data_IF_100950875287
#
_entry.id   IF_100950875287
#
_cell.length_a   1.000
_cell.length_b   1.000
_cell.length_c   1.000
_cell.angle_alpha   90.00
_cell.angle_beta   90.00
_cell.angle_gamma   90.00
#
_symmetry.space_group_name_H-M   'P 1'
#
loop_
_entity.id
_entity.type
_entity.pdbx_description
1 polymer ?
#
# COMPACT_ATOMS: atom_id res chain seq x y z
N UNK A 1 -8.57 -30.19 28.35
CA UNK A 1 -8.67 -29.33 27.09
C UNK A 1 -7.18 -29.38 26.45
N UNK A 2 -7.09 -30.28 25.22
CA UNK A 2 -5.69 -30.28 24.78
C UNK A 2 -5.60 -28.89 23.90
N UNK A 3 -4.17 -28.16 23.85
CA UNK A 3 -3.92 -27.48 22.89
C UNK A 3 -4.24 -27.22 21.73
N UNK A 4 -4.52 -28.42 20.81
CA UNK A 4 -4.96 -28.55 19.55
C UNK A 4 -6.46 -28.43 19.38
N UNK A 5 -7.18 -29.19 20.89
CA UNK A 5 -8.40 -28.81 20.92
C UNK A 5 -9.27 -27.08 21.03
N UNK A 6 -8.62 -26.47 21.55
CA UNK A 6 -8.62 -25.07 22.07
C UNK A 6 -8.26 -24.47 20.45
N UNK A 7 -6.91 -24.53 19.92
CA UNK A 7 -6.70 -24.08 18.41
C UNK A 7 -8.32 -24.62 17.21
N UNK A 8 -8.35 -25.63 17.43
CA UNK A 8 -9.75 -26.48 16.79
C UNK A 8 -10.88 -25.67 16.95
N UNK A 9 -11.11 -25.30 18.15
CA UNK A 9 -12.25 -24.86 18.48
C UNK A 9 -12.05 -22.90 18.29
N UNK A 10 -11.54 -22.16 18.16
CA UNK A 10 -11.58 -21.11 18.03
C UNK A 10 -11.41 -21.03 16.15
N UNK A 11 -10.50 -21.58 15.79
CA UNK A 11 -10.36 -21.73 14.42
C UNK A 11 -12.11 -22.30 13.52
N UNK A 12 -13.05 -23.06 14.22
CA UNK A 12 -14.17 -23.47 13.89
C UNK A 12 -15.30 -22.74 14.31
N UNK A 13 -14.69 -22.11 14.86
CA UNK A 13 -15.98 -20.53 15.16
C UNK A 13 -14.95 -19.10 15.11
N UNK A 14 -14.32 -19.40 14.02
CA UNK A 14 -13.88 -17.87 13.39
C UNK A 14 -13.25 -17.04 14.49
N UNK A 15 -13.32 -16.98 16.07
CA UNK A 15 -12.93 -16.11 16.93
C UNK A 15 -11.70 -15.80 16.34
N UNK A 16 -10.09 -15.94 15.83
CA UNK A 16 -9.56 -15.23 15.83
C UNK A 16 -9.65 -13.94 14.74
N UNK A 17 -10.93 -13.72 13.79
CA UNK A 17 -11.00 -13.40 12.83
C UNK A 17 -12.45 -11.75 13.80
N UNK A 18 -12.97 -12.46 14.33
CA UNK A 18 -13.75 -11.95 14.86
C UNK A 18 -12.79 -10.66 15.68
N UNK A 19 -12.09 -11.51 16.20
CA UNK A 19 -11.14 -10.35 17.12
C UNK A 19 -10.22 -9.48 16.35
N UNK A 20 -10.05 -10.17 15.34
CA UNK A 20 -9.55 -9.02 13.71
C UNK A 20 -10.08 -7.96 13.61
N UNK A 21 -11.31 -8.05 13.54
CA UNK A 21 -12.27 -7.14 12.91
C UNK A 21 -12.56 -6.25 14.15
N UNK A 22 -13.04 -6.90 15.14
CA UNK A 22 -13.00 -5.65 16.46
C UNK A 22 -11.74 -4.57 16.50
N UNK A 23 -10.59 -5.42 16.88
CA UNK A 23 -9.33 -4.70 17.20
C UNK A 23 -9.57 -3.82 15.29
N UNK A 24 -9.33 -4.08 14.58
CA UNK A 24 -9.27 -3.03 13.54
C UNK A 24 -10.16 -2.24 13.56
N UNK A 25 -11.73 -2.09 13.67
CA UNK A 25 -12.61 -1.04 14.05
C UNK A 25 -11.94 -0.23 15.36
N UNK A 26 -11.90 -0.86 16.46
CA UNK A 26 -11.02 0.02 17.80
C UNK A 26 -9.91 1.26 17.34
N UNK A 27 -8.83 0.36 16.72
CA UNK A 27 -7.97 1.00 15.68
C UNK A 27 -7.95 2.26 15.11
N UNK A 28 -9.10 1.92 14.40
CA UNK A 28 -9.15 3.31 13.11
C UNK A 28 -10.36 4.11 13.85
N UNK A 29 -11.30 3.86 14.89
CA UNK A 29 -12.40 4.66 15.33
C UNK A 29 -11.86 5.46 16.15
N UNK A 30 -10.88 4.95 17.42
CA UNK A 30 -10.46 5.56 18.56
C UNK A 30 -11.14 6.22 19.24
N UNK A 31 -12.61 5.22 19.40
CA UNK A 31 -13.78 5.94 20.59
C UNK A 31 -13.41 6.61 21.54
N UNK A 32 -14.56 7.39 22.53
CA UNK A 32 -13.52 7.44 23.88
C UNK A 32 -14.31 6.98 24.30
N UNK A 33 -15.42 5.56 24.43
CA UNK A 33 -15.13 4.64 25.15
C UNK A 33 -15.24 3.36 24.42
N UNK A 34 -13.91 2.30 24.56
CA UNK A 34 -13.28 1.49 24.00
C UNK A 34 -14.56 0.05 24.13
N UNK A 35 -15.17 0.00 25.48
CA UNK A 35 -15.88 -0.90 25.57
C UNK A 35 -17.34 -0.66 25.29
N UNK A 36 -17.79 0.29 25.33
CA UNK A 36 -19.19 0.53 24.43
C UNK A 36 -19.31 0.44 23.21
N UNK A 37 -18.01 0.94 22.51
CA UNK A 37 -17.88 0.84 21.03
C UNK A 37 -17.95 -0.95 20.97
N UNK A 38 -16.98 -1.65 21.37
CA UNK A 38 -16.56 -3.32 21.13
C UNK A 38 -18.26 -3.62 21.47
N UNK A 39 -19.00 -3.38 22.37
CA UNK A 39 -20.50 -4.04 22.74
C UNK A 39 -21.29 -4.02 21.94
N UNK A 40 -20.99 -2.45 20.90
CA UNK A 40 -21.98 -2.56 19.53
C UNK A 40 -21.68 -3.29 18.67
N UNK A 41 -20.43 -3.56 18.34
CA UNK A 41 -19.65 -3.90 17.30
C UNK A 41 -20.32 -5.32 17.61
N UNK A 42 -20.22 -6.47 18.77
CA UNK A 42 -20.64 -7.57 19.23
C UNK A 42 -22.22 -7.72 19.02
N UNK A 43 -23.33 -6.87 19.27
CA UNK A 43 -24.61 -6.80 18.38
C UNK A 43 -24.55 -6.97 17.24
N UNK A 44 -23.93 -5.74 16.78
CA UNK A 44 -24.01 -6.26 14.84
C UNK A 44 -23.49 -7.25 14.65
N UNK A 45 -22.58 -7.92 15.21
CA UNK A 45 -22.65 -9.17 14.95
C UNK A 45 -23.40 -10.17 14.45
N UNK A 46 -24.31 -9.87 15.72
CA UNK A 46 -25.23 -11.04 15.90
C UNK A 46 -26.68 -10.61 14.99
N UNK A 47 -26.73 -9.26 14.49
CA UNK A 47 -27.64 -9.00 13.68
C UNK A 47 -27.34 -9.21 12.21
N UNK A 48 -25.97 -9.55 12.06
CA UNK A 48 -25.32 -10.11 10.87
C UNK A 48 -25.07 -11.75 10.58
N UNK A 49 -25.81 -12.62 11.47
CA UNK A 49 -25.94 -13.74 11.69
C UNK A 49 -25.04 -14.31 11.90
N UNK A 50 -24.32 -13.97 12.77
CA UNK A 50 -22.99 -14.90 13.50
C UNK A 50 -21.50 -14.17 12.82
N UNK A 51 -20.84 -15.24 13.71
CA UNK A 51 -18.81 -14.48 12.97
C UNK A 51 -18.73 -15.28 12.24
N UNK A 52 -18.85 -16.02 10.92
CA UNK A 52 -18.85 -16.25 9.83
C UNK A 52 -19.23 -15.12 9.09
N UNK A 53 -20.25 -14.11 8.71
CA UNK A 53 -20.41 -12.94 8.16
C UNK A 53 -19.60 -11.88 8.01
N UNK A 54 -18.85 -11.79 9.37
CA UNK A 54 -17.33 -10.93 9.70
C UNK A 54 -16.67 -10.87 8.90
N UNK A 55 -16.29 -9.80 8.40
CA UNK A 55 -15.11 -9.52 7.48
C UNK A 55 -13.92 -8.75 8.18
N UNK A 56 -12.79 -8.35 7.77
CA UNK A 56 -11.52 -7.75 8.73
C UNK A 56 -12.14 -6.25 8.81
N UNK A 57 -12.92 -5.68 7.94
CA UNK A 57 -12.75 -4.49 7.68
C UNK A 57 -14.61 -3.44 8.38
N UNK A 58 -15.42 -5.11 8.91
CA UNK A 58 -17.07 -4.72 9.33
C UNK A 58 -17.33 -3.69 9.76
N UNK A 59 -16.43 -3.09 10.48
CA UNK A 59 -16.09 -2.38 11.51
C UNK A 59 -15.69 -0.95 11.53
N UNK A 60 -14.91 -0.87 10.21
CA UNK A 60 -13.80 -0.15 9.30
C UNK A 60 -15.14 0.83 8.78
N UNK A 61 -15.56 2.00 9.38
CA UNK A 61 -16.36 2.84 8.95
C UNK A 61 -16.29 2.78 7.21
N UNK A 62 -17.64 1.66 6.97
CA UNK A 62 -17.87 1.74 5.34
C UNK A 62 -18.99 2.54 5.27
N UNK A 63 -18.63 4.14 4.99
CA UNK A 63 -19.58 4.87 3.93
C UNK A 63 -19.50 4.57 2.74
N UNK A 64 -20.59 4.09 2.11
CA UNK A 64 -20.65 3.66 0.77
C UNK A 64 -20.08 5.16 -0.09
N UNK A 65 -18.81 5.85 -0.31
CA UNK A 65 -18.32 6.68 -0.51
C UNK A 65 -19.01 6.31 -2.57
N UNK A 66 -19.25 7.05 -3.02
CA UNK A 66 -19.42 7.17 -4.59
C UNK A 66 -17.75 7.42 -5.07
N UNK A 67 -17.21 6.96 -5.91
CA UNK A 67 -16.00 7.48 -6.51
C UNK A 67 -15.39 8.84 -6.42
N UNK A 68 -14.31 9.39 -5.92
CA UNK A 68 -14.51 10.64 -6.21
C UNK A 68 -14.24 11.27 -7.00
N UNK A 69 -14.56 12.44 -7.30
CA UNK A 69 -14.53 13.12 -8.36
C UNK A 69 -13.17 13.18 -8.70
N UNK A 70 -12.23 13.06 -10.35
CA UNK A 70 -11.22 13.24 -10.09
C UNK A 70 -10.28 15.08 -11.02
N UNK A 71 -10.91 15.18 -9.66
CA UNK A 71 -10.41 16.91 -9.35
C UNK A 71 -8.63 17.36 -10.17
N UNK A 72 -8.77 17.97 -10.97
CA UNK A 72 -7.14 18.34 -11.31
C UNK A 72 -7.12 19.61 -10.52
N UNK A 73 -6.06 19.11 -9.51
CA UNK A 73 -5.37 19.87 -8.68
C UNK A 73 -4.43 21.12 -8.83
N UNK A 74 -4.49 22.35 -8.10
CA UNK A 74 -3.78 23.42 -8.54
C UNK A 74 -2.71 23.74 -7.65
N UNK A 75 -1.88 23.90 -8.68
CA UNK A 75 -0.06 23.78 -8.32
C UNK A 75 0.03 25.34 -7.16
N UNK A 76 0.78 25.00 -6.65
CA UNK A 76 1.58 25.34 -5.50
C UNK A 76 2.74 25.70 -5.59
N UNK A 77 3.56 27.42 -5.54
CA UNK A 77 4.77 27.61 -5.58
C UNK A 77 5.43 27.04 -4.35
N UNK A 78 7.04 26.82 -4.90
CA UNK A 78 8.36 26.15 -3.65
C UNK A 78 9.00 27.49 -3.84
N UNK A 79 9.80 27.16 -2.71
CA UNK A 79 10.63 28.02 -2.40
C UNK A 79 12.10 27.88 -2.62
N UNK A 80 12.86 28.84 -3.22
CA UNK A 80 14.53 28.58 -3.52
C UNK A 80 15.38 28.53 -1.88
N UNK A 81 16.07 27.66 -2.19
CA UNK A 81 17.42 27.95 -1.30
C UNK A 81 18.84 27.04 -2.59
N UNK A 82 19.81 27.95 -2.07
CA UNK A 82 20.98 28.03 -2.50
C UNK A 82 22.05 26.82 -2.72
N UNK A 83 22.59 25.98 -3.52
CA UNK A 83 23.80 24.80 -3.31
C UNK A 83 25.17 25.03 -2.70
N UNK A 84 25.70 23.97 -2.20
CA UNK A 84 27.31 23.84 -3.18
C UNK A 84 28.00 22.21 -2.54
N UNK A 85 28.39 21.73 -3.72
CA UNK A 85 28.94 20.62 -3.86
C UNK A 85 29.21 18.83 -3.71
N UNK A 86 29.72 18.83 -5.23
CA UNK A 86 30.43 17.39 -5.40
C UNK A 86 29.49 16.32 -5.45
N UNK A 87 29.65 15.84 -7.25
CA UNK A 87 30.06 14.51 -8.10
C UNK A 87 29.89 13.80 -7.56
N UNK A 88 28.32 12.63 -7.51
CA UNK A 88 27.40 11.93 -7.72
C UNK A 88 26.59 11.44 -6.90
N UNK A 89 26.13 12.75 -6.83
CA UNK A 89 24.54 13.53 -6.19
C UNK A 89 23.80 14.16 -7.47
N UNK A 90 24.71 14.64 -8.42
CA UNK A 90 24.25 15.39 -9.22
C UNK A 90 22.96 15.05 -10.13
N UNK A 91 22.86 13.54 -10.63
CA UNK A 91 21.69 13.22 -11.17
C UNK A 91 20.17 12.68 -10.16
N UNK A 92 20.66 12.71 -8.88
CA UNK A 92 19.87 12.41 -7.68
C UNK A 92 19.30 14.07 -7.15
N UNK A 93 19.68 14.67 -7.09
CA UNK A 93 20.03 15.91 -6.91
C UNK A 93 19.12 16.81 -7.82
N UNK A 94 19.51 16.64 -8.98
CA UNK A 94 18.54 17.16 -10.44
C UNK A 94 17.18 16.56 -10.80
N UNK A 95 16.86 15.56 -9.79
CA UNK A 95 16.01 14.62 -9.17
C UNK A 95 14.89 15.28 -8.46
N UNK A 96 15.70 15.87 -7.56
CA UNK A 96 14.68 16.60 -6.91
C UNK A 96 13.91 17.87 -7.17
N UNK A 97 14.69 18.70 -7.53
CA UNK A 97 14.13 19.77 -8.59
C UNK A 97 13.42 20.06 -9.72
N UNK A 98 13.19 18.70 -10.82
CA UNK A 98 12.40 18.79 -11.59
C UNK A 98 10.82 18.13 -11.00
N UNK A 99 10.21 19.43 -11.81
CA UNK A 99 8.89 18.77 -11.57
C UNK A 99 8.26 17.43 -12.71
N UNK A 100 8.06 16.50 -12.09
CA UNK A 100 7.53 15.25 -12.63
C UNK A 100 6.67 15.45 -13.83
N UNK A 101 5.88 16.19 -13.32
CA UNK A 101 4.77 16.69 -15.01
C UNK A 101 5.10 17.79 -15.04
N UNK A 102 4.54 18.29 -16.53
CA UNK A 102 4.87 19.67 -16.88
C UNK A 102 3.58 20.52 -16.45
N UNK A 103 3.73 21.67 -16.18
CA UNK A 103 2.70 22.50 -15.52
C UNK A 103 1.82 23.06 -16.59
N UNK A 104 2.38 22.69 -17.80
CA UNK A 104 1.69 23.33 -18.98
C UNK A 104 0.26 22.40 -19.49
N UNK A 105 1.00 21.08 -19.05
CA UNK A 105 -0.20 20.58 -19.34
C UNK A 105 -0.92 19.63 -18.54
N UNK A 106 -2.65 18.99 -18.64
CA UNK A 106 -2.77 18.02 -17.85
C UNK A 106 -1.95 16.75 -17.32
N UNK A 107 -1.95 16.66 -16.06
CA UNK A 107 -0.95 15.55 -15.79
C UNK A 107 -1.84 14.68 -15.94
N UNK A 108 -0.96 13.78 -16.04
CA UNK A 108 -2.10 11.87 -15.87
C UNK A 108 -3.14 11.37 -14.48
N UNK A 109 -3.86 10.67 -15.04
CA UNK A 109 -4.52 10.54 -13.90
C UNK A 109 -3.81 9.31 -13.38
N UNK A 110 -3.53 9.39 -11.53
CA UNK A 110 -2.89 9.01 -11.03
C UNK A 110 -3.79 7.88 -9.72
N UNK A 111 -3.32 6.52 -10.07
CA UNK A 111 -4.59 5.54 -9.53
C UNK A 111 -3.06 4.79 -8.78
N UNK A 112 -3.44 4.55 -7.25
CA UNK A 112 -2.75 3.73 -6.23
C UNK A 112 -3.23 2.82 -5.82
N UNK A 113 -2.62 1.54 -5.94
CA UNK A 113 -3.20 0.20 -5.23
C UNK A 113 -2.19 -0.19 -3.83
N UNK A 114 -2.98 -0.34 -3.01
CA UNK A 114 -2.65 -0.53 -1.94
C UNK A 114 -3.37 -2.01 -1.34
N UNK A 115 -2.71 -2.77 -0.33
CA UNK A 115 -2.99 -4.03 0.22
C UNK A 115 -2.23 -5.29 0.22
N UNK A 116 -2.14 -5.84 1.47
CA UNK A 116 -1.58 -6.90 1.87
C UNK A 116 -0.89 -7.65 0.70
N UNK A 117 0.21 -8.41 1.22
CA UNK A 117 1.23 -8.91 0.20
C UNK A 117 0.58 -10.48 0.14
N UNK A 118 0.09 -10.77 -1.02
CA UNK A 118 -0.49 -11.83 -1.61
C UNK A 118 -2.26 -11.26 -1.83
N UNK A 119 -2.47 -10.49 -1.55
CA UNK A 119 -3.77 -9.60 -1.48
C UNK A 119 -4.41 -9.55 -3.33
N UNK A 120 -3.41 -9.85 -3.99
CA UNK A 120 -3.83 -9.68 -5.53
C UNK A 120 -3.88 -8.43 -6.27
N UNK A 121 -3.25 -7.73 -5.45
CA UNK A 121 -2.87 -6.24 -6.15
C UNK A 121 -2.62 -6.19 -7.72
N UNK A 122 -0.86 -6.88 -7.84
CA UNK A 122 -0.95 -7.03 -9.25
C UNK A 122 -1.48 -7.28 -10.49
N UNK A 123 -2.52 -8.32 -10.01
CA UNK A 123 -3.83 -8.26 -10.91
C UNK A 123 -4.31 -7.80 -11.35
N UNK A 124 -5.04 -7.19 -9.64
CA UNK A 124 -6.05 -6.30 -10.24
C UNK A 124 -5.46 -5.20 -11.04
N UNK A 125 -4.20 -4.08 -10.36
CA UNK A 125 -3.49 -3.47 -10.97
C UNK A 125 -3.32 -3.24 -12.96
N UNK A 126 -2.88 -4.82 -13.01
CA UNK A 126 -3.09 -4.77 -14.65
C UNK A 126 -4.15 -5.00 -15.17
N UNK A 127 -5.44 -5.35 -14.67
CA UNK A 127 -6.76 -5.48 -14.97
C UNK A 127 -7.50 -3.86 -15.20
N UNK A 128 -7.09 -3.02 -14.22
CA UNK A 128 -7.64 -1.53 -14.32
C UNK A 128 -6.54 -0.93 -15.20
N UNK A 129 -5.31 -1.14 -15.13
CA UNK A 129 -4.35 -0.63 -16.39
C UNK A 129 -4.67 -0.76 -17.87
N UNK A 130 -5.17 -2.26 -18.44
CA UNK A 130 -5.83 -3.03 -19.46
C UNK A 130 -6.88 -2.34 -19.71
N UNK A 131 -8.21 -1.98 -18.62
CA UNK A 131 -9.24 -1.95 -19.12
C UNK A 131 -9.56 -0.20 -19.22
N UNK A 132 -8.26 0.62 -18.77
CA UNK A 132 -8.48 2.18 -18.88
C UNK A 132 -7.62 2.78 -19.65
N UNK A 133 -6.53 1.99 -20.63
CA UNK A 133 -5.42 2.24 -21.48
C UNK A 133 -4.45 2.66 -20.61
N UNK A 134 -4.59 2.52 -19.48
CA UNK A 134 -3.29 3.11 -18.37
C UNK A 134 -2.10 2.64 -18.00
N UNK A 135 -0.96 3.26 -18.22
CA UNK A 135 0.13 2.45 -17.87
C UNK A 135 0.32 2.06 -15.96
N UNK A 136 0.83 0.46 -16.33
CA UNK A 136 1.07 -0.02 -15.16
C UNK A 136 2.42 0.02 -14.68
N UNK A 137 2.86 0.55 -13.37
CA UNK A 137 3.62 0.54 -12.73
C UNK A 137 3.84 -0.55 -11.59
N UNK A 138 4.66 -1.69 -11.75
CA UNK A 138 4.92 -1.90 -9.83
C UNK A 138 6.41 -1.30 -9.37
N UNK A 139 5.94 -0.79 -8.32
CA UNK A 139 7.00 -0.55 -7.40
C UNK A 139 8.11 -1.10 -6.88
N UNK A 140 8.04 -2.51 -6.53
CA UNK A 140 8.54 -3.73 -6.22
C UNK A 140 9.42 -4.22 -7.47
N UNK A 141 8.49 -4.25 -8.94
CA UNK A 141 9.39 -4.42 -9.39
C UNK A 141 10.61 -3.64 -10.11
N UNK A 142 10.32 -2.01 -10.27
CA UNK A 142 11.19 -1.45 -10.51
C UNK A 142 12.34 -1.80 -9.11
N UNK A 143 12.03 -1.50 -8.07
CA UNK A 143 13.46 -1.43 -7.36
C UNK A 143 13.95 -3.55 -7.20
N UNK A 144 13.63 -4.32 -7.89
CA UNK A 144 14.27 -5.36 -8.50
C UNK A 144 14.70 -5.24 -9.13
N UNK A 145 14.46 -4.89 -10.49
CA UNK A 145 15.25 -4.29 -11.61
C UNK A 145 16.42 -3.58 -11.26
N UNK A 146 16.50 -2.56 -10.71
CA UNK A 146 17.52 -1.33 -10.39
C UNK A 146 18.28 -1.84 -9.70
N UNK A 147 17.99 -3.08 -8.67
CA UNK A 147 19.00 -4.09 -7.65
C UNK A 147 19.74 -4.64 -8.73
N UNK A 148 18.91 -5.21 -10.03
CA UNK A 148 19.79 -6.39 -10.59
C UNK A 148 20.73 -5.44 -11.72
N UNK A 149 20.20 -4.03 -12.15
CA UNK A 149 21.15 -3.88 -13.18
C UNK A 149 22.47 -2.96 -12.27
N UNK A 150 22.52 -2.57 -10.99
CA UNK A 150 23.69 -1.89 -9.96
C UNK A 150 24.11 -2.76 -9.29
N UNK A 151 24.50 -4.15 -9.33
CA UNK A 151 24.61 -5.04 -8.80
C UNK A 151 26.15 -4.56 -7.87
N UNK A 152 26.96 -3.84 -8.92
CA UNK A 152 28.32 -3.41 -8.31
C UNK A 152 28.51 -2.14 -7.25
N UNK A 153 26.94 -1.81 -7.08
CA UNK A 153 26.66 -0.27 -6.28
C UNK A 153 26.40 -0.76 -4.86
N UNK A 154 27.26 -0.16 -3.96
CA UNK A 154 27.13 -0.56 -2.51
C UNK A 154 25.53 -0.13 -1.88
N UNK A 155 25.25 0.66 -2.80
CA UNK A 155 23.69 1.45 -1.64
C UNK A 155 22.50 0.26 -2.23
N UNK A 156 22.89 -0.15 -3.56
CA UNK A 156 21.92 -1.43 -4.24
C UNK A 156 21.80 -2.80 -3.67
N UNK A 157 23.42 -3.12 -3.14
CA UNK A 157 23.45 -3.81 -1.98
C UNK A 157 22.70 -4.22 -0.83
N UNK A 158 22.73 -2.97 -0.47
CA UNK A 158 22.25 -2.49 1.04
C UNK A 158 20.61 -2.57 1.02
N UNK A 159 20.20 -1.85 -0.05
CA UNK A 159 18.76 -2.13 -0.07
C UNK A 159 18.11 -3.58 -0.41
N UNK A 160 19.51 -4.60 -1.20
CA UNK A 160 18.57 -5.91 -1.51
C UNK A 160 18.88 -6.68 -0.46
N UNK A 161 19.38 -6.29 0.25
CA UNK A 161 19.57 -7.01 2.00
C UNK A 161 18.42 -6.44 2.57
N UNK A 162 18.00 -5.11 2.37
CA UNK A 162 17.31 -4.80 3.45
C UNK A 162 15.56 -5.82 2.98
N UNK A 163 15.62 -5.74 1.23
CA UNK A 163 13.87 -6.29 0.54
C UNK A 163 14.41 -7.45 0.80
N UNK A 164 15.14 -8.54 0.43
CA UNK A 164 14.89 -9.78 0.75
C UNK A 164 14.53 -10.23 2.29
N UNK A 165 14.99 -9.62 3.00
CA UNK A 165 14.52 -9.74 4.31
C UNK A 165 12.80 -9.64 4.44
N UNK A 166 12.14 -8.96 3.46
CA UNK A 166 10.76 -8.42 3.76
C UNK A 166 10.88 -7.39 4.61
N UNK A 167 12.01 -6.59 4.35
CA UNK A 167 11.65 -4.83 5.36
C UNK A 167 11.34 -4.08 3.96
N UNK A 168 10.57 -2.97 4.00
CA UNK A 168 10.05 -1.39 3.23
C UNK A 168 11.93 -1.12 2.89
N UNK A 169 11.72 -1.09 1.36
CA UNK A 169 13.32 -0.08 0.85
C UNK A 169 12.79 1.33 1.47
N UNK A 170 14.19 2.04 1.73
CA UNK A 170 14.28 3.57 1.89
C UNK A 170 13.64 4.43 1.29
N UNK A 171 12.45 5.45 1.89
CA UNK A 171 11.47 6.05 1.64
C UNK A 171 11.80 7.08 0.11
N UNK A 172 13.20 7.78 0.55
CA UNK A 172 13.60 8.73 -0.61
C UNK A 172 14.18 7.62 -1.98
N UNK A 173 14.58 6.77 -1.88
CA UNK A 173 14.96 5.96 -3.17
C UNK A 173 13.89 5.19 -3.38
N UNK A 174 12.65 4.70 -2.66
CA UNK A 174 11.72 4.44 -3.38
C UNK A 174 10.87 5.93 -4.36
N UNK A 175 10.60 7.05 -3.63
CA UNK A 175 10.35 7.77 -4.11
C UNK A 175 11.18 8.47 -5.38
N UNK A 176 12.48 8.60 -5.27
CA UNK A 176 13.14 8.55 -6.66
C UNK A 176 12.96 7.47 -7.49
N UNK A 177 13.18 6.53 -7.86
CA UNK A 177 12.66 5.57 -8.91
C UNK A 177 11.26 5.82 -9.37
N UNK A 178 10.42 5.75 -8.53
CA UNK A 178 9.05 6.29 -8.81
C UNK A 178 8.82 7.29 -9.81
N UNK A 179 9.26 8.37 -9.50
CA UNK A 179 10.04 10.20 -10.77
C UNK A 179 10.40 9.70 -10.78
N UNK A 180 11.55 8.96 -11.86
CA UNK A 180 12.25 8.51 -12.56
C UNK A 180 11.33 7.57 -13.63
N UNK A 181 10.90 7.21 -13.03
CA UNK A 181 10.16 6.02 -14.16
C UNK A 181 8.86 6.95 -14.62
N UNK A 182 8.22 8.00 -14.24
CA UNK A 182 7.57 8.51 -14.34
C UNK A 182 7.69 9.49 -15.44
N UNK A 183 8.91 9.83 -15.36
CA UNK A 183 9.29 11.51 -16.86
C UNK A 183 9.67 10.28 -17.91
N UNK A 184 10.05 8.90 -17.33
CA UNK A 184 10.26 8.49 -18.93
C UNK A 184 8.77 8.25 -19.50
N UNK A 185 7.69 8.66 -18.90
CA UNK A 185 6.38 8.45 -19.69
C UNK A 185 5.02 9.64 -19.56
N UNK A 186 5.81 10.77 -19.73
CA UNK A 186 5.46 11.85 -20.00
C UNK A 186 4.03 12.36 -20.63
N UNK A 187 3.29 11.73 -21.67
CA UNK A 187 2.49 11.62 -22.37
C UNK A 187 1.02 10.59 -21.74
N UNK A 188 1.31 9.97 -20.80
CA UNK A 188 0.54 9.15 -20.41
C UNK A 188 -0.67 9.67 -20.11
N UNK A 189 -1.84 9.14 -20.18
CA UNK A 189 -3.02 9.58 -20.01
C UNK A 189 -3.78 9.13 -18.48
N UNK A 190 -3.15 8.18 -18.39
CA UNK A 190 -3.28 7.20 -16.89
C UNK A 190 -2.19 6.72 -16.15
N UNK A 191 -1.84 6.92 -15.22
CA UNK A 191 -1.08 5.52 -14.15
C UNK A 191 -1.65 4.85 -13.19
N UNK A 192 -1.36 3.61 -13.20
CA UNK A 192 -1.92 2.69 -11.86
C UNK A 192 -0.32 2.34 -11.23
N UNK A 193 -0.40 2.67 -10.37
CA UNK A 193 0.87 2.55 -9.16
C UNK A 193 0.94 1.24 -8.05
N UNK A 194 1.31 -0.28 -8.44
CA UNK A 194 1.05 -1.42 -7.72
C UNK A 194 2.40 -1.29 -6.55
N UNK A 195 1.59 -1.33 -5.44
CA UNK A 195 2.38 -1.51 -4.13
C UNK A 195 3.16 -0.45 -3.40
N UNK A 196 2.49 0.55 -3.21
CA UNK A 196 3.17 1.66 -2.89
C UNK A 196 1.52 2.50 -2.57
N UNK A 197 1.83 4.08 -1.71
CA UNK A 197 2.36 3.44 -0.83
C UNK A 197 2.14 2.48 0.32
N UNK A 198 2.98 2.04 0.99
CA UNK A 198 2.89 1.25 2.37
C UNK A 198 3.04 1.78 3.49
N UNK A 199 3.38 3.00 3.83
CA UNK A 199 3.00 3.23 5.25
C UNK A 199 2.58 5.43 4.78
N UNK A 200 1.87 5.91 5.88
CA UNK A 200 1.89 7.33 5.65
C UNK A 200 2.67 8.30 5.48
N UNK A 201 4.54 8.26 5.52
CA UNK A 201 5.70 9.35 5.51
C UNK A 201 5.56 8.71 4.03
N UNK A 202 5.77 7.85 3.30
CA UNK A 202 5.76 7.48 1.94
C UNK A 202 4.39 8.14 0.90
N UNK A 203 3.32 7.97 1.40
CA UNK A 203 2.27 8.94 0.90
C UNK A 203 2.18 10.02 1.20
N UNK A 204 2.80 10.63 2.08
CA UNK A 204 3.28 12.61 2.36
C UNK A 204 4.30 12.67 1.03
N UNK A 205 5.57 12.19 1.46
CA UNK A 205 6.47 12.38 0.41
C UNK A 205 5.72 12.06 -1.35
N UNK A 206 5.03 10.92 -1.68
CA UNK A 206 4.57 11.05 -2.58
C UNK A 206 3.84 12.32 -3.27
N UNK A 207 2.67 12.74 -2.20
CA UNK A 207 2.21 13.95 -2.29
C UNK A 207 2.79 15.13 -2.24
N UNK A 208 3.89 15.18 -1.42
CA UNK A 208 4.52 16.56 -1.53
C UNK A 208 5.85 16.70 -2.89
N UNK A 209 6.16 15.69 -3.28
CA UNK A 209 7.12 15.43 -4.62
C UNK A 209 6.59 15.20 -5.62
N UNK A 210 5.39 14.37 -5.99
CA UNK A 210 4.67 13.96 -7.11
C UNK A 210 3.52 14.89 -7.37
N UNK A 211 3.03 14.41 -6.69
CA UNK A 211 1.59 15.10 -6.92
C UNK A 211 0.49 14.05 -5.96
N UNK A 212 -0.78 14.51 -5.14
CA UNK A 212 -1.47 14.37 -4.50
C UNK A 212 -2.49 13.02 -5.73
N UNK A 213 -2.39 11.71 -5.66
CA UNK A 213 -3.34 10.73 -6.34
C UNK A 213 -4.76 11.02 -6.60
N UNK A 214 -5.20 10.90 -7.85
CA UNK A 214 -6.87 10.97 -8.14
C UNK A 214 -7.69 9.63 -7.29
N UNK A 215 -7.11 8.32 -7.28
CA UNK A 215 -7.98 7.06 -6.68
C UNK A 215 -6.41 6.48 -5.86
N UNK A 216 -7.50 6.13 -4.59
CA UNK A 216 -6.39 5.26 -3.89
C UNK A 216 -7.43 4.08 -4.04
N UNK A 217 -7.25 2.94 -4.67
CA UNK A 217 -7.48 1.26 -4.56
C UNK A 217 -7.11 0.70 -3.07
N UNK A 218 -7.72 0.13 -2.54
CA UNK A 218 -7.43 -0.53 -1.03
C UNK A 218 -8.10 -1.50 -1.09
N UNK A 219 -6.93 -3.18 -1.85
CA UNK A 219 -7.60 -4.26 -2.13
C UNK A 219 -7.65 -5.02 -0.22
N UNK A 220 -8.41 -5.08 0.19
CA UNK A 220 -9.25 -5.56 1.53
C UNK A 220 -9.33 -7.03 1.51
N UNK A 221 -8.21 -8.29 2.21
CA UNK A 221 -7.87 -9.47 2.20
C UNK A 221 -7.98 -10.01 3.32
N UNK A 222 -8.76 -10.95 3.64
CA UNK A 222 -8.51 -11.03 5.03
C UNK A 222 -6.89 -11.97 5.30
N UNK A 223 -6.54 -12.23 6.06
CA UNK A 223 -4.60 -12.62 6.70
C UNK A 223 -4.93 -13.79 6.33
N UNK A 224 -5.56 -14.66 6.46
CA UNK A 224 -5.42 -16.36 6.44
C UNK A 224 -4.81 -16.62 4.61
N UNK A 225 -5.88 -16.05 3.72
CA UNK A 225 -6.07 -15.91 2.62
C UNK A 225 -4.56 -15.00 1.88
N UNK A 226 -4.28 -13.85 2.65
CA UNK A 226 -2.39 -13.48 2.37
C UNK A 226 -1.73 -14.18 1.97
N UNK A 227 -2.13 -15.36 3.70
CA UNK A 227 -0.64 -16.52 3.82
C UNK A 227 -0.73 -17.77 3.03
N UNK A 228 -1.88 -17.93 3.00
CA UNK A 228 -2.15 -19.34 1.57
C UNK A 228 -1.52 -19.02 0.53
N UNK A 229 -1.71 -17.70 -0.71
CA UNK A 229 -1.66 -17.19 -1.56
C UNK A 229 0.15 -16.94 -1.47
N UNK A 230 0.67 -16.84 -0.27
CA UNK A 230 2.02 -16.03 -0.87
C UNK A 230 3.04 -17.60 -0.39
N UNK A 231 2.58 -18.44 0.24
CA UNK A 231 2.80 -19.97 0.61
C UNK A 231 3.15 -20.43 -0.70
N UNK A 232 1.94 -20.09 -1.55
CA UNK A 232 1.91 -21.36 -3.26
C UNK A 232 2.29 -20.25 -3.93
N UNK A 233 3.12 -19.11 -4.22
CA UNK A 233 3.24 -18.08 -4.71
C UNK A 233 5.46 -18.76 -4.55
N UNK A 234 5.73 -18.84 -3.01
CA UNK A 234 7.21 -18.77 -2.71
C UNK A 234 7.54 -20.18 -3.89
N UNK A 235 6.59 -21.15 -3.71
CA UNK A 235 6.43 -22.48 -4.55
C UNK A 235 6.38 -22.36 -5.77
N UNK A 236 5.89 -21.40 -6.34
CA UNK A 236 5.85 -21.49 -7.83
C UNK A 236 6.94 -20.17 -8.74
N UNK A 237 7.00 -19.13 -8.13
CA UNK A 237 7.88 -17.97 -8.37
C UNK A 237 9.25 -17.16 -8.10
N UNK A 238 9.85 -18.62 -6.86
CA UNK A 238 11.19 -17.88 -6.54
C UNK A 238 11.54 -16.80 -6.46
N UNK A 239 10.29 -15.67 -5.91
CA UNK A 239 10.91 -14.22 -5.67
C UNK A 239 11.98 -14.38 -4.64
N UNK A 240 13.03 -13.77 -4.14
CA UNK A 240 14.26 -13.80 -2.76
C UNK A 240 13.16 -13.41 -1.53
N UNK A 241 12.49 -12.42 -2.15
CA UNK A 241 10.99 -12.13 -0.73
C UNK A 241 10.64 -12.95 -0.71
N UNK A 242 9.98 -13.84 -1.06
CA UNK A 242 8.91 -15.14 -0.45
C UNK A 242 9.73 -16.35 0.24
N UNK A 243 10.88 -15.84 1.20
CA UNK A 243 11.06 -17.10 1.83
C UNK A 243 9.91 -16.60 3.29
N UNK A 244 10.09 -17.84 4.27
CA UNK A 244 9.40 -17.87 5.12
C UNK A 244 9.35 -16.56 5.99
N UNK A 245 10.77 -16.33 6.51
CA UNK A 245 10.72 -14.98 7.31
C UNK A 245 10.78 -13.90 7.19
N UNK A 246 10.73 -13.41 5.64
CA UNK A 246 10.54 -12.22 4.99
C UNK A 246 8.69 -12.11 4.69
N UNK A 247 8.46 -13.49 4.64
CA UNK A 247 6.83 -13.37 4.50
C UNK A 247 6.11 -12.59 5.37
N UNK A 248 6.72 -13.44 6.97
CA UNK A 248 5.99 -12.66 8.28
C UNK A 248 6.23 -11.55 8.38
N UNK A 249 7.69 -10.85 8.52
CA UNK A 249 8.05 -9.67 8.30
C UNK A 249 7.09 -8.65 7.17
N UNK A 250 6.78 -8.98 5.75
CA UNK A 250 5.86 -8.21 5.21
C UNK A 250 4.41 -8.02 5.80
N UNK A 251 4.10 -9.56 6.46
CA UNK A 251 2.49 -9.26 7.01
C UNK A 251 2.23 -8.42 8.21
N UNK A 252 3.75 -8.47 8.96
CA UNK A 252 3.62 -7.72 10.00
C UNK A 252 3.93 -6.12 10.08
N UNK A 253 4.28 -5.60 9.25
CA UNK A 253 4.81 -4.30 8.32
C UNK A 253 3.40 -3.73 7.97
N UNK A 254 2.49 -4.70 6.77
CA UNK A 254 1.62 -3.95 6.52
C UNK A 254 0.30 -4.05 7.66
N UNK A 255 0.45 -5.18 8.62
CA UNK A 255 -0.72 -4.99 9.77
C UNK A 255 -0.75 -3.56 10.58
N UNK A 256 0.86 -3.50 10.82
CA UNK A 256 0.92 -2.18 11.62
C UNK A 256 0.96 -1.00 10.91
N UNK A 257 1.45 -1.13 9.69
CA UNK A 257 1.09 0.28 8.60
C UNK A 257 -0.12 0.30 7.83
N UNK A 258 -1.08 -0.36 7.58
CA UNK A 258 -2.42 -0.72 6.92
C UNK A 258 -3.62 0.44 7.62
N UNK A 259 -3.55 0.13 8.88
CA UNK A 259 -4.96 1.11 9.39
C UNK A 259 -4.61 2.74 9.21
N UNK A 260 -3.50 2.95 9.70
CA UNK A 260 -3.31 4.29 9.69
C UNK A 260 -2.85 5.16 8.29
N UNK A 261 -2.48 4.03 7.31
CA UNK A 261 -2.28 4.51 5.82
C UNK A 261 -3.68 4.69 5.26
N UNK A 262 -4.75 3.35 5.50
CA UNK A 262 -6.30 3.65 5.23
C UNK A 262 -6.70 5.08 6.00
N UNK A 263 -6.78 4.97 6.84
CA UNK A 263 -7.49 6.39 7.43
C UNK A 263 -7.15 7.78 7.05
N UNK A 264 -5.60 7.52 7.13
CA UNK A 264 -4.99 8.89 5.82
C UNK A 264 -5.74 9.27 4.67
N UNK A 265 -5.65 8.18 3.99
CA UNK A 265 -6.45 8.92 2.80
C UNK A 265 -8.24 8.73 3.11
N UNK A 266 -8.97 8.07 3.64
CA UNK A 266 -10.37 7.96 3.90
C UNK A 266 -10.38 9.48 4.41
N UNK A 267 -9.66 10.04 5.63
CA UNK A 267 -10.30 11.70 5.87
C UNK A 267 -9.67 12.27 4.68
N UNK A 268 -9.28 12.41 3.52
CA UNK A 268 -8.78 13.42 2.06
C UNK A 268 -9.93 12.40 1.33
N UNK A 269 -10.90 11.61 1.22
CA UNK A 269 -11.82 11.09 0.26
C UNK A 269 -11.18 10.70 -0.99
N UNK A 270 -9.85 10.34 -0.54
CA UNK A 270 -9.23 9.60 -2.04
C UNK A 270 -9.59 8.14 -1.62
N UNK A 271 -9.93 7.22 -1.10
CA UNK A 271 -9.99 6.07 -1.05
C UNK A 271 -11.13 5.12 -1.14
N UNK A 272 -11.26 4.50 -2.30
CA UNK A 272 -12.09 3.09 -2.46
C UNK A 272 -11.76 1.79 -1.91
N UNK A 273 -12.22 1.31 -0.80
CA UNK A 273 -12.37 -0.51 -0.70
C UNK A 273 -12.66 -1.50 -1.20
N UNK A 274 -12.16 -2.40 -1.75
CA UNK A 274 -12.83 -3.44 -2.91
C UNK A 274 -12.22 -4.74 -1.74
N UNK A 275 -13.04 -5.60 -1.37
CA UNK A 275 -13.05 -7.28 -0.04
C UNK A 275 -13.32 -8.53 -1.40
#
# INVERSE_FOLDING_TARGET
MNTNDAKEYLARREIPQLFESLLNGLMCSKPEDPVEYLESCLQKVKELGGCDKVKWDTFVSQEKKTLPPLNGGQSRRSFLRNESDTDLSETAELIEEYEVFDPARPRPKIILVIGGPGSGKGTQSLKIAERYGFQYISVGELLRKKIHSTSSNRKWSLIAKIITTGELAPQETTITEIKQKLMQIPDEEGIVIDGFPRDVAQALSFEDQICTPDLVVFLACANQRLKERLLKRAEQQGRPDDNLKATQRRLMNFKQNAAPLVKYFQEKGLIMTVS
#
